data_IF_388346430123
#
_entry.id   IF_388346430123
#
_cell.length_a   1.000
_cell.length_b   1.000
_cell.length_c   1.000
_cell.angle_alpha   90.00
_cell.angle_beta   90.00
_cell.angle_gamma   90.00
#
_symmetry.space_group_name_H-M   'P 1'
#
loop_
_entity.id
_entity.type
_entity.pdbx_description
1 polymer ?
#
# COMPACT_ATOMS: atom_id res chain seq x y z
N UNK A 1 -6.58 -36.94 -29.76
CA UNK A 1 -7.05 -35.60 -30.80
C UNK A 1 -7.37 -34.57 -30.71
N UNK A 2 -6.66 -33.39 -31.04
CA UNK A 2 -6.96 -31.87 -30.69
C UNK A 2 -7.67 -31.31 -31.79
N UNK A 3 -8.91 -30.37 -31.70
CA UNK A 3 -9.65 -29.32 -32.42
C UNK A 3 -10.16 -27.74 -31.32
N UNK A 4 -9.98 -27.10 -32.49
CA UNK A 4 -9.99 -25.63 -31.75
C UNK A 4 -11.39 -25.53 -32.61
N UNK A 5 -11.99 -24.94 -31.46
CA UNK A 5 -13.78 -24.42 -31.79
C UNK A 5 -14.25 -22.79 -31.01
N UNK A 6 -14.87 -22.50 -31.64
CA UNK A 6 -15.65 -21.33 -30.83
C UNK A 6 -17.05 -21.71 -30.01
N UNK A 7 -17.19 -21.23 -28.99
CA UNK A 7 -18.04 -20.86 -28.36
C UNK A 7 -18.62 -19.95 -28.06
N UNK A 8 -19.88 -18.92 -28.34
CA UNK A 8 -19.82 -18.02 -28.19
C UNK A 8 -18.75 -16.93 -28.67
N UNK A 9 -18.45 -16.23 -27.93
CA UNK A 9 -17.07 -15.35 -28.56
C UNK A 9 -15.89 -15.38 -27.95
N UNK A 10 -16.16 -16.39 -27.47
CA UNK A 10 -14.52 -17.41 -27.28
C UNK A 10 -14.15 -18.36 -28.57
N UNK A 11 -12.92 -18.63 -28.01
CA UNK A 11 -11.85 -19.98 -29.14
C UNK A 11 -11.96 -20.63 -27.64
N UNK A 12 -12.20 -22.38 -27.90
CA UNK A 12 -11.72 -23.22 -26.92
C UNK A 12 -10.95 -24.37 -27.54
N UNK A 13 -9.73 -24.48 -26.77
CA UNK A 13 -9.54 -26.05 -27.52
C UNK A 13 -10.12 -27.51 -26.35
N UNK A 14 -10.62 -28.21 -27.83
CA UNK A 14 -10.81 -29.78 -26.88
C UNK A 14 -9.43 -30.86 -27.20
N UNK A 15 -9.19 -31.53 -26.35
CA UNK A 15 -8.14 -32.69 -26.36
C UNK A 15 -9.10 -34.00 -25.64
N UNK A 16 -8.72 -34.80 -26.89
CA UNK A 16 -9.40 -36.60 -26.52
C UNK A 16 -8.23 -36.99 -26.61
N UNK A 17 -8.18 -38.07 -25.51
CA UNK A 17 -7.14 -38.87 -25.00
C UNK A 17 -7.73 -40.51 -24.35
N UNK A 18 -7.25 -41.38 -24.79
CA UNK A 18 -8.09 -42.47 -24.25
C UNK A 18 -9.28 -42.73 -24.06
N UNK A 19 -10.30 -41.86 -24.69
CA UNK A 19 -11.71 -42.10 -24.42
C UNK A 19 -11.98 -40.86 -23.80
N UNK A 20 -11.20 -40.29 -23.15
CA UNK A 20 -11.35 -38.90 -22.30
C UNK A 20 -11.15 -38.09 -22.96
N UNK A 21 -12.57 -37.06 -22.70
CA UNK A 21 -12.21 -35.94 -22.98
C UNK A 21 -12.20 -34.10 -22.17
N UNK A 22 -11.32 -33.64 -22.48
CA UNK A 22 -11.46 -32.01 -21.77
C UNK A 22 -11.43 -30.96 -22.84
N UNK A 23 -12.16 -29.92 -22.71
CA UNK A 23 -12.13 -28.71 -23.64
C UNK A 23 -11.91 -27.63 -22.55
N UNK A 24 -11.04 -26.56 -22.88
CA UNK A 24 -10.25 -25.44 -22.11
C UNK A 24 -10.73 -23.99 -22.35
N UNK A 25 -11.26 -23.12 -22.53
CA UNK A 25 -11.22 -22.20 -23.10
C UNK A 25 -10.11 -21.51 -23.01
N UNK A 26 -9.57 -20.79 -24.35
CA UNK A 26 -8.25 -20.15 -24.60
C UNK A 26 -8.20 -18.56 -24.22
N UNK A 27 -9.48 -18.14 -23.41
CA UNK A 27 -9.59 -16.81 -23.03
C UNK A 27 -9.53 -15.58 -23.93
N UNK A 28 -9.73 -16.04 -25.18
CA UNK A 28 -9.11 -14.95 -26.52
C UNK A 28 -10.43 -15.43 -27.75
N UNK A 29 -10.97 -14.10 -28.34
CA UNK A 29 -11.80 -13.66 -29.38
C UNK A 29 -10.78 -14.09 -30.68
N UNK A 30 -9.81 -13.89 -30.70
CA UNK A 30 -9.21 -13.71 -31.93
C UNK A 30 -8.65 -15.09 -32.71
N UNK A 31 -8.74 -15.35 -33.77
CA UNK A 31 -8.30 -16.72 -34.12
C UNK A 31 -6.88 -17.16 -34.13
N UNK A 32 -6.20 -15.88 -34.55
CA UNK A 32 -4.29 -16.28 -34.63
C UNK A 32 -4.07 -16.28 -33.27
N UNK A 33 -4.31 -15.27 -32.48
CA UNK A 33 -4.55 -15.78 -30.80
C UNK A 33 -4.37 -16.77 -30.25
N UNK A 34 -5.45 -17.47 -30.96
CA UNK A 34 -6.03 -18.72 -30.25
C UNK A 34 -5.08 -19.81 -30.76
N UNK A 35 -4.54 -19.99 -32.39
CA UNK A 35 -3.44 -20.92 -32.29
C UNK A 35 -2.32 -21.13 -31.91
N UNK A 36 -1.87 -19.74 -31.72
CA UNK A 36 -0.76 -19.44 -30.98
C UNK A 36 -0.55 -19.76 -29.56
N UNK A 37 -1.75 -19.82 -28.67
CA UNK A 37 -1.48 -20.27 -27.30
C UNK A 37 -2.04 -21.95 -27.27
N UNK A 38 -2.53 -22.75 -28.67
CA UNK A 38 -3.10 -23.83 -28.79
C UNK A 38 -1.85 -24.80 -28.18
N UNK A 39 -0.52 -24.85 -28.40
CA UNK A 39 0.17 -25.62 -28.34
C UNK A 39 0.24 -26.06 -26.72
N UNK A 40 0.58 -24.79 -25.92
CA UNK A 40 0.61 -24.74 -24.52
C UNK A 40 -0.64 -25.43 -23.87
N UNK A 41 -2.20 -25.04 -24.39
CA UNK A 41 -2.53 -25.60 -23.88
C UNK A 41 -3.51 -26.80 -24.09
N UNK A 42 -2.75 -27.22 -24.74
CA UNK A 42 -2.72 -28.53 -25.21
C UNK A 42 -1.66 -29.54 -24.23
N UNK A 43 -1.02 -29.50 -24.05
CA UNK A 43 0.30 -29.91 -23.33
C UNK A 43 -0.32 -29.61 -21.93
N UNK A 44 -0.95 -28.91 -21.30
CA UNK A 44 -1.59 -28.88 -19.88
C UNK A 44 -2.93 -29.89 -19.94
N UNK A 45 -3.56 -29.31 -20.83
CA UNK A 45 -4.93 -31.02 -21.09
C UNK A 45 -3.90 -32.52 -21.48
N UNK A 46 -3.41 -32.72 -22.18
CA UNK A 46 -2.56 -33.86 -21.91
C UNK A 46 -2.47 -34.24 -20.94
N UNK A 47 -1.12 -33.63 -20.36
CA UNK A 47 -0.93 -33.75 -18.87
C UNK A 47 -2.01 -33.86 -17.93
N UNK A 48 -2.86 -33.38 -17.81
CA UNK A 48 -4.58 -33.75 -16.80
C UNK A 48 -4.84 -35.10 -17.43
N UNK A 49 -5.03 -35.35 -18.60
CA UNK A 49 -5.64 -36.27 -19.55
C UNK A 49 -4.75 -37.86 -18.90
N UNK A 50 -3.35 -37.62 -18.92
CA UNK A 50 -2.88 -38.53 -18.33
C UNK A 50 -2.32 -38.70 -16.67
N UNK A 51 -3.13 -37.98 -15.74
CA UNK A 51 -3.24 -37.95 -14.20
C UNK A 51 -1.59 -37.16 -13.85
N UNK A 52 -1.29 -36.97 -15.11
CA UNK A 52 0.37 -36.34 -14.60
C UNK A 52 0.05 -34.87 -14.26
N UNK A 53 -0.18 -34.82 -12.52
CA UNK A 53 -0.07 -33.14 -12.44
C UNK A 53 0.97 -32.46 -12.83
N UNK A 54 1.33 -31.59 -13.74
CA UNK A 54 2.45 -30.55 -13.43
C UNK A 54 3.44 -30.46 -12.32
N UNK A 55 4.61 -31.04 -12.42
CA UNK A 55 5.25 -30.73 -11.00
C UNK A 55 5.32 -29.12 -10.93
N UNK A 56 4.28 -28.67 -9.76
CA UNK A 56 4.16 -27.53 -8.97
C UNK A 56 5.85 -27.03 -9.02
N UNK A 57 6.52 -26.52 -9.64
CA UNK A 57 7.39 -25.54 -9.16
C UNK A 57 7.07 -25.08 -7.81
N UNK A 58 8.15 -25.76 -6.96
CA UNK A 58 8.23 -25.31 -5.75
C UNK A 58 8.98 -24.21 -5.50
N UNK A 59 8.62 -23.17 -5.33
CA UNK A 59 9.57 -21.78 -5.07
C UNK A 59 9.94 -21.36 -3.58
N UNK A 60 11.24 -21.62 -3.41
CA UNK A 60 11.67 -21.14 -2.10
C UNK A 60 10.90 -20.09 -2.10
N UNK A 61 10.84 -19.89 0.12
CA UNK A 61 10.95 -18.22 -0.09
C UNK A 61 11.32 -17.05 -0.54
N UNK A 62 12.94 -16.97 -1.09
CA UNK A 62 13.57 -15.87 -1.35
C UNK A 62 13.55 -15.61 -3.06
N UNK A 63 12.91 -16.92 -3.47
CA UNK A 63 12.26 -16.88 -4.96
C UNK A 63 11.07 -16.29 -5.02
N UNK A 64 10.09 -16.76 -4.01
CA UNK A 64 8.97 -16.27 -4.05
C UNK A 64 8.74 -14.90 -4.02
N UNK A 65 9.42 -14.11 -3.00
CA UNK A 65 9.66 -12.80 -2.51
C UNK A 65 10.08 -12.47 -3.58
N UNK A 66 11.15 -12.74 -4.92
CA UNK A 66 11.66 -11.50 -5.90
C UNK A 66 10.51 -11.47 -6.50
N UNK A 67 9.45 -12.96 -6.67
CA UNK A 67 8.51 -12.89 -8.56
C UNK A 67 7.33 -12.14 -7.12
N UNK A 68 6.87 -11.79 -6.30
CA UNK A 68 5.52 -11.35 -5.46
C UNK A 68 6.08 -9.83 -5.48
N UNK A 69 7.06 -9.60 -5.38
CA UNK A 69 8.07 -7.82 -5.35
C UNK A 69 7.72 -7.58 -7.51
N UNK A 70 8.34 -8.39 -8.03
CA UNK A 70 8.31 -8.17 -9.84
C UNK A 70 6.79 -8.24 -10.04
N UNK A 71 5.63 -9.06 -9.75
CA UNK A 71 4.53 -8.85 -10.41
C UNK A 71 3.48 -7.90 -9.66
N UNK A 72 4.17 -7.31 -8.37
CA UNK A 72 3.48 -6.08 -8.19
C UNK A 72 4.23 -4.40 -8.01
N UNK A 73 4.88 -4.65 -8.93
CA UNK A 73 5.63 -3.46 -9.68
C UNK A 73 4.79 -1.75 -9.47
N UNK A 74 3.47 -2.25 -9.70
CA UNK A 74 1.98 -1.08 -10.16
C UNK A 74 1.91 -0.61 -8.18
N UNK A 75 2.71 -0.56 -7.46
CA UNK A 75 2.44 -0.59 -5.97
C UNK A 75 2.88 1.02 -5.98
N UNK A 76 2.33 2.03 -4.61
CA UNK A 76 3.41 3.38 -4.70
C UNK A 76 4.72 3.11 -4.09
N UNK A 77 5.72 3.45 -4.65
CA UNK A 77 7.41 3.81 -4.30
C UNK A 77 7.57 3.57 -2.83
N UNK A 78 6.90 3.82 -2.04
CA UNK A 78 6.72 3.84 -0.31
C UNK A 78 6.19 2.46 -0.13
N UNK A 79 4.96 1.67 -0.77
CA UNK A 79 4.69 0.37 -0.23
C UNK A 79 5.40 -0.60 -1.06
N UNK A 80 6.15 -0.27 -2.11
CA UNK A 80 7.45 -1.43 -2.97
C UNK A 80 8.67 -1.34 -1.59
N UNK A 81 9.37 -0.44 -1.36
CA UNK A 81 10.60 -0.09 -0.79
C UNK A 81 9.65 -0.81 0.58
N UNK A 82 9.02 -0.47 1.24
CA UNK A 82 8.62 -1.48 2.39
C UNK A 82 8.65 -2.75 2.57
N UNK A 83 7.58 -3.36 1.87
CA UNK A 83 7.49 -4.96 0.82
C UNK A 83 8.87 -5.32 1.15
N UNK A 84 9.84 -4.63 0.31
CA UNK A 84 11.25 -5.00 -0.52
C UNK A 84 12.00 -5.48 1.27
N UNK A 85 12.05 -3.86 1.71
CA UNK A 85 12.82 -4.15 2.95
C UNK A 85 12.16 -5.15 4.18
N UNK A 86 11.44 -5.52 4.19
CA UNK A 86 10.79 -6.55 5.39
C UNK A 86 11.12 -8.11 4.74
N UNK A 87 10.78 -8.53 3.63
CA UNK A 87 11.27 -9.35 2.62
C UNK A 87 12.48 -9.90 2.81
N UNK A 88 13.77 -8.81 2.85
CA UNK A 88 14.73 -8.79 3.02
C UNK A 88 15.66 -8.94 3.96
N UNK A 89 14.70 -8.54 5.09
CA UNK A 89 15.50 -8.97 6.27
C UNK A 89 14.86 -10.04 6.73
N UNK A 90 13.32 -10.37 6.60
CA UNK A 90 13.11 -11.82 6.94
C UNK A 90 13.71 -13.20 6.02
N UNK A 91 14.22 -12.84 5.10
CA UNK A 91 15.06 -13.86 4.61
C UNK A 91 16.54 -13.93 4.71
N UNK A 92 16.88 -12.85 5.29
CA UNK A 92 18.49 -12.51 5.81
C UNK A 92 18.36 -13.13 7.43
N UNK A 93 16.97 -13.52 7.89
CA UNK A 93 16.96 -14.49 9.49
C UNK A 93 17.38 -13.20 9.94
N UNK A 94 16.54 -12.16 10.10
CA UNK A 94 16.84 -11.23 10.98
C UNK A 94 15.71 -10.99 12.01
N UNK A 95 15.48 -11.01 12.85
CA UNK A 95 14.12 -11.05 14.31
C UNK A 95 13.73 -10.39 13.90
N UNK A 96 12.41 -10.61 14.06
CA UNK A 96 11.14 -9.57 13.82
C UNK A 96 11.30 -8.39 14.67
N UNK A 97 10.81 -7.59 14.72
CA UNK A 97 10.34 -5.78 15.94
C UNK A 97 10.07 -6.52 17.27
N UNK A 98 10.82 -6.30 18.16
CA UNK A 98 9.86 -6.28 19.58
C UNK A 98 8.98 -5.53 19.84
N UNK A 99 8.59 -3.81 19.17
CA UNK A 99 7.54 -3.48 19.50
C UNK A 99 6.17 -4.23 18.75
N UNK A 100 5.28 -4.69 19.32
CA UNK A 100 3.78 -4.75 18.96
C UNK A 100 3.94 -4.71 17.77
N UNK A 101 3.22 -3.23 17.32
CA UNK A 101 2.69 -2.77 16.40
C UNK A 101 3.76 -2.61 15.16
N UNK A 102 5.07 -2.56 15.28
CA UNK A 102 5.73 -3.09 14.08
C UNK A 102 5.91 -4.09 13.66
N UNK A 103 5.71 -5.27 14.60
CA UNK A 103 5.90 -6.79 14.65
C UNK A 103 4.71 -7.04 13.36
N UNK A 104 3.51 -6.68 14.14
CA UNK A 104 2.16 -6.83 13.20
C UNK A 104 2.12 -5.78 11.72
N UNK A 105 2.87 -5.13 11.65
CA UNK A 105 3.39 -4.86 10.23
C UNK A 105 4.21 -5.81 9.21
N UNK A 106 4.94 -5.98 9.55
CA UNK A 106 6.05 -7.74 9.28
C UNK A 106 5.40 -8.30 9.20
N UNK A 107 4.60 -9.10 10.32
CA UNK A 107 3.68 -10.19 10.12
C UNK A 107 2.64 -10.30 8.67
N UNK A 108 2.50 -8.85 8.77
CA UNK A 108 1.12 -8.84 7.72
C UNK A 108 1.48 -8.79 6.02
N UNK A 109 3.05 -8.43 5.99
CA UNK A 109 3.75 -8.27 4.51
C UNK A 109 4.33 -9.90 4.27
N UNK A 110 5.11 -10.59 5.24
CA UNK A 110 5.64 -11.81 5.22
C UNK A 110 4.28 -12.64 4.93
N UNK A 111 3.07 -12.72 5.76
CA UNK A 111 2.14 -13.59 5.54
C UNK A 111 1.62 -13.18 4.32
N UNK A 112 1.33 -12.21 3.56
CA UNK A 112 0.70 -11.67 2.15
C UNK A 112 1.82 -12.16 1.26
N UNK A 113 2.58 -11.96 1.05
CA UNK A 113 3.83 -12.77 0.29
C UNK A 113 3.45 -14.59 0.53
N UNK A 114 3.56 -14.76 1.26
CA UNK A 114 2.98 -16.72 1.38
C UNK A 114 1.50 -16.95 1.02
N UNK A 115 0.84 -15.93 1.11
CA UNK A 115 -1.02 -16.13 0.91
C UNK A 115 -1.28 -15.80 -0.85
N UNK A 116 -0.14 -14.65 -1.26
CA UNK A 116 0.20 -14.62 -2.71
C UNK A 116 0.39 -16.05 -3.19
N UNK A 117 1.36 -16.34 -2.98
CA UNK A 117 2.03 -17.77 -3.53
C UNK A 117 1.24 -18.83 -3.43
N UNK A 118 0.61 -19.06 -2.38
CA UNK A 118 -0.61 -20.15 -2.29
C UNK A 118 -1.48 -19.90 -3.08
N UNK A 119 -1.78 -18.52 -3.64
CA UNK A 119 -3.01 -18.13 -4.79
C UNK A 119 -2.83 -18.50 -5.82
N UNK A 120 -1.56 -18.74 -6.58
CA UNK A 120 -0.99 -18.53 -7.81
C UNK A 120 0.05 -20.10 -7.75
N UNK A 121 -0.52 -20.70 -6.79
CA UNK A 121 -0.39 -22.35 -6.98
C UNK A 121 1.59 -22.12 -7.14
N UNK A 122 2.57 -21.52 -6.36
CA UNK A 122 3.71 -21.33 -6.52
C UNK A 122 4.42 -22.03 -5.27
N UNK A 123 3.90 -22.31 -4.05
CA UNK A 123 4.17 -22.77 -2.67
C UNK A 123 2.87 -23.62 -2.48
N UNK A 124 3.75 -24.64 -2.24
CA UNK A 124 2.05 -26.63 -1.46
C UNK A 124 1.63 -25.37 -0.42
N UNK A 125 2.25 -24.78 0.43
CA UNK A 125 2.11 -24.97 1.75
C UNK A 125 2.29 -23.60 2.50
N UNK A 126 2.01 -22.31 2.94
CA UNK A 126 2.10 -21.67 3.16
C UNK A 126 2.67 -21.66 4.88
N UNK A 127 3.83 -21.06 4.73
CA UNK A 127 5.06 -20.57 6.17
C UNK A 127 3.90 -19.18 6.98
N UNK A 128 2.84 -19.11 7.33
CA UNK A 128 2.36 -18.48 8.21
C UNK A 128 2.74 -17.73 9.45
N UNK A 129 3.52 -17.02 9.75
CA UNK A 129 4.03 -16.53 11.11
C UNK A 129 2.62 -16.18 11.75
N UNK A 130 2.66 -16.36 12.94
CA UNK A 130 1.14 -16.18 13.71
C UNK A 130 0.58 -14.75 13.67
N UNK A 131 -0.48 -14.64 14.02
CA UNK A 131 -0.90 -13.63 14.18
C UNK A 131 -0.51 -12.30 14.86
N UNK A 132 -0.63 -11.01 14.57
CA UNK A 132 -0.34 -9.75 14.74
C UNK A 132 -1.00 -9.54 16.15
N UNK A 133 0.16 -9.03 16.85
CA UNK A 133 -0.45 -8.39 18.08
C UNK A 133 -0.85 -7.15 17.90
N UNK A 134 -2.00 -6.44 18.63
CA UNK A 134 -2.38 -5.36 18.96
C UNK A 134 -2.03 -4.63 19.62
N UNK A 135 -1.16 -3.74 19.11
CA UNK A 135 -0.29 -2.67 19.98
C UNK A 135 -1.59 -1.83 20.89
N UNK A 136 -1.10 -1.20 22.38
CA UNK A 136 -2.35 -0.53 22.59
C UNK A 136 -2.31 0.48 21.81
N UNK A 137 -3.50 1.26 21.84
CA UNK A 137 -4.36 2.32 21.19
C UNK A 137 -4.06 3.57 21.86
N UNK A 138 -3.61 4.59 21.14
CA UNK A 138 -3.04 5.76 21.88
C UNK A 138 -4.36 6.78 22.15
N UNK A 139 -4.56 7.07 23.24
CA UNK A 139 -5.60 7.73 23.66
C UNK A 139 -5.07 9.42 24.03
N UNK A 140 -4.23 9.61 23.68
CA UNK A 140 -3.21 10.89 24.55
C UNK A 140 -3.64 11.98 23.49
N UNK A 141 -4.40 13.16 23.86
CA UNK A 141 -5.80 14.30 22.91
C UNK A 141 -4.44 15.31 23.91
N UNK A 142 -4.28 16.95 23.16
CA UNK A 142 -4.06 17.96 24.02
C UNK A 142 -4.74 18.67 25.04
N UNK A 143 -4.74 19.09 25.78
CA UNK A 143 -5.51 19.77 26.36
C UNK A 143 -5.87 21.22 25.92
N UNK A 144 -7.01 21.80 26.49
CA UNK A 144 -6.81 23.43 26.04
C UNK A 144 -5.90 24.06 26.54
N UNK A 145 -5.45 24.15 27.22
CA UNK A 145 -4.56 25.17 27.54
C UNK A 145 -2.64 24.90 27.51
N UNK A 146 -2.80 22.98 27.02
CA UNK A 146 -1.81 22.66 25.79
C UNK A 146 -1.85 23.29 24.36
N UNK A 147 -2.81 23.35 24.15
CA UNK A 147 -3.00 24.07 23.02
C UNK A 147 -3.02 25.49 22.59
N UNK A 148 -3.45 26.34 23.66
CA UNK A 148 -3.12 27.64 23.68
C UNK A 148 -2.01 27.93 23.81
N UNK A 149 -0.57 27.14 24.94
CA UNK A 149 0.71 27.32 24.88
C UNK A 149 1.13 27.10 23.11
N UNK A 150 0.35 25.99 22.41
CA UNK A 150 1.07 25.86 21.41
C UNK A 150 1.07 26.82 20.11
N UNK A 151 -0.23 27.25 20.38
CA UNK A 151 -0.87 28.50 19.41
C UNK A 151 -0.16 29.92 19.67
N UNK A 152 0.23 30.33 20.95
CA UNK A 152 0.69 31.10 21.42
C UNK A 152 2.36 31.41 21.05
N UNK A 153 3.22 29.72 21.56
CA UNK A 153 4.46 30.03 21.79
C UNK A 153 5.84 29.04 20.64
N UNK A 154 4.60 28.44 19.48
CA UNK A 154 5.42 27.49 18.72
C UNK A 154 6.10 28.68 17.96
N UNK A 155 7.15 28.32 17.62
CA UNK A 155 8.51 29.40 16.56
C UNK A 155 8.89 28.25 15.61
N UNK A 156 9.40 29.01 14.47
CA UNK A 156 8.68 30.13 14.29
C UNK A 156 7.21 30.16 13.39
N UNK A 157 7.06 31.73 13.35
CA UNK A 157 5.29 31.90 13.08
C UNK A 157 4.80 31.30 12.03
N UNK A 158 5.72 31.13 11.09
CA UNK A 158 5.34 30.35 9.95
C UNK A 158 4.73 28.82 10.37
N UNK A 159 5.68 28.04 11.04
CA UNK A 159 5.42 26.82 11.70
C UNK A 159 4.17 26.65 12.64
N UNK A 160 4.60 27.94 13.28
CA UNK A 160 2.72 27.79 14.48
C UNK A 160 1.80 28.26 13.45
N UNK A 161 2.04 28.92 12.69
CA UNK A 161 0.30 28.96 11.48
C UNK A 161 0.20 27.35 10.88
N UNK A 162 1.09 27.05 10.47
CA UNK A 162 1.15 25.45 10.02
C UNK A 162 0.28 24.37 10.90
N UNK A 163 0.82 24.72 12.30
CA UNK A 163 0.50 23.77 13.00
C UNK A 163 -1.22 24.13 13.48
N UNK A 164 -1.54 25.71 13.84
CA UNK A 164 -2.96 25.60 13.83
C UNK A 164 -3.72 25.16 12.73
N UNK A 165 -3.24 25.73 11.18
CA UNK A 165 -4.07 25.23 10.34
C UNK A 165 -4.41 23.74 10.20
N UNK A 166 -3.43 22.64 10.76
CA UNK A 166 -3.53 21.59 10.46
C UNK A 166 -4.75 20.68 11.64
N UNK A 167 -4.58 21.35 13.30
CA UNK A 167 -5.18 21.79 14.32
C UNK A 167 -7.20 21.65 13.49
N UNK A 168 -6.97 23.29 12.97
CA UNK A 168 -8.39 23.73 12.78
C UNK A 168 -9.14 22.82 11.74
N UNK A 169 -8.55 22.16 10.46
CA UNK A 169 -8.74 21.55 9.09
C UNK A 169 -8.80 20.18 9.34
N UNK A 170 -7.96 19.95 10.39
CA UNK A 170 -7.71 17.84 10.45
C UNK A 170 -7.34 17.27 9.14
N UNK A 171 -6.62 18.32 8.61
CA UNK A 171 -5.57 17.72 7.44
C UNK A 171 -4.27 17.40 8.18
N UNK A 172 -3.58 16.50 6.92
CA UNK A 172 -3.02 15.62 7.24
C UNK A 172 -1.77 16.25 6.86
N UNK A 173 -0.65 16.39 7.69
CA UNK A 173 0.58 17.21 7.65
C UNK A 173 1.29 16.65 6.31
N UNK A 174 0.77 15.76 5.31
CA UNK A 174 1.30 15.34 3.86
C UNK A 174 0.81 16.20 2.77
N UNK A 175 -0.98 16.21 3.79
CA UNK A 175 -1.63 17.49 3.08
C UNK A 175 -1.68 18.79 2.89
N UNK A 176 -1.48 19.57 3.78
CA UNK A 176 -0.92 20.60 4.02
C UNK A 176 0.18 20.88 3.24
N UNK A 177 1.71 20.13 3.32
CA UNK A 177 2.88 20.31 2.71
C UNK A 177 2.62 20.40 1.12
N UNK A 178 1.59 19.58 0.75
CA UNK A 178 1.21 19.53 -0.47
C UNK A 178 0.39 20.89 -1.39
N UNK A 179 -0.16 21.79 -0.58
CA UNK A 179 -1.04 23.11 -1.30
C UNK A 179 -0.14 23.77 -1.75
N UNK A 180 -0.71 24.21 -3.11
CA UNK A 180 -0.26 24.92 -4.14
C UNK A 180 -0.88 26.21 -4.11
N UNK A 181 -0.74 27.43 -4.31
CA UNK A 181 -1.53 28.41 -4.26
C UNK A 181 -2.87 28.47 -5.32
N UNK A 182 -3.07 27.63 -6.36
CA UNK A 182 -4.20 27.01 -7.29
C UNK A 182 -5.16 26.10 -6.48
N UNK A 183 -4.59 25.76 -5.41
CA UNK A 183 -5.69 24.66 -4.22
C UNK A 183 -6.46 25.43 -3.19
N UNK A 184 -6.12 26.57 -3.10
CA UNK A 184 -6.55 28.14 -2.37
C UNK A 184 -7.47 28.42 -2.95
N UNK A 185 -9.12 28.24 -2.35
CA UNK A 185 -10.35 29.21 -3.03
C UNK A 185 -10.76 29.56 -2.15
N UNK A 186 -11.73 30.24 -2.33
CA UNK A 186 -12.29 31.38 -1.34
C UNK A 186 -13.12 30.36 -0.33
N UNK A 187 -12.88 30.29 0.76
CA UNK A 187 -13.72 30.00 1.84
C UNK A 187 -13.14 28.28 2.22
N UNK A 188 -12.27 28.06 1.28
CA UNK A 188 -11.67 26.42 1.40
C UNK A 188 -10.33 26.11 0.62
N UNK A 189 -10.22 24.78 1.06
CA UNK A 189 -8.65 24.56 0.63
C UNK A 189 -8.92 23.25 -0.15
N UNK A 190 -8.28 23.14 -1.48
CA UNK A 190 -7.88 21.58 -1.70
C UNK A 190 -7.00 20.81 -1.52
N UNK A 191 -7.13 19.80 -1.00
CA UNK A 191 -6.35 19.11 -0.35
C UNK A 191 -6.24 17.13 -0.97
N UNK A 192 -4.67 16.90 -1.17
CA UNK A 192 -4.96 15.53 -2.11
C UNK A 192 -4.21 14.47 -1.05
N UNK A 193 -5.24 14.19 -0.57
CA UNK A 193 -4.85 12.59 0.33
C UNK A 193 -4.30 11.03 -0.13
N UNK A 194 -3.88 10.20 -0.01
CA UNK A 194 -4.17 8.88 -0.11
C UNK A 194 -5.48 8.28 -0.47
N UNK A 195 -6.42 8.36 -0.35
CA UNK A 195 -7.96 8.50 -0.72
C UNK A 195 -8.43 8.79 -1.52
N UNK A 196 -7.72 10.16 -2.48
CA UNK A 196 -7.68 10.86 -3.45
C UNK A 196 -8.47 12.83 -3.10
N UNK A 197 -9.21 13.53 -4.04
CA UNK A 197 -8.94 14.81 -3.78
C UNK A 197 -10.40 15.30 -2.34
N UNK A 198 -10.32 15.91 -1.99
CA UNK A 198 -11.22 16.83 -0.43
C UNK A 198 -10.53 18.16 -1.02
N UNK A 199 -12.06 18.33 -0.67
CA UNK A 199 -12.49 20.08 -0.09
C UNK A 199 -12.41 20.22 1.26
N UNK A 200 -11.81 20.89 1.89
CA UNK A 200 -11.82 21.05 3.18
C UNK A 200 -12.02 22.89 3.37
N UNK A 201 -13.99 23.45 4.16
CA UNK A 201 -13.63 24.15 4.20
C UNK A 201 -13.01 24.96 5.31
N UNK A 202 -12.98 26.75 4.88
CA UNK A 202 -11.95 27.47 6.28
C UNK A 202 -13.26 28.32 6.80
N UNK A 203 -12.91 28.54 7.82
CA UNK A 203 -13.90 29.60 8.75
C UNK A 203 -12.88 30.96 8.05
N UNK A 204 -13.17 32.10 9.02
CA UNK A 204 -12.55 33.26 8.56
C UNK A 204 -10.71 33.66 9.34
N UNK A 205 -11.21 32.42 10.25
CA UNK A 205 -9.79 32.92 11.21
C UNK A 205 -8.82 31.86 9.90
N UNK A 206 -8.92 30.35 9.29
CA UNK A 206 -8.34 29.57 8.77
C UNK A 206 -7.80 30.22 7.14
N UNK A 207 -8.65 30.83 7.32
CA UNK A 207 -8.50 31.76 6.05
C UNK A 207 -7.55 32.49 5.75
N UNK A 208 -7.63 33.53 7.21
CA UNK A 208 -6.55 34.89 7.60
C UNK A 208 -4.84 33.89 7.34
N UNK A 209 -4.82 32.47 8.17
CA UNK A 209 -3.92 31.91 8.59
C UNK A 209 -3.03 31.74 7.16
N UNK A 210 -4.14 30.98 6.56
CA UNK A 210 -3.59 30.64 4.80
C UNK A 210 -3.21 32.11 3.68
N UNK A 211 -3.96 32.72 4.11
CA UNK A 211 -3.63 34.08 3.51
C UNK A 211 -2.53 34.91 3.82
N UNK A 212 -2.13 34.54 5.00
CA UNK A 212 -1.15 35.61 5.35
C UNK A 212 0.57 34.49 5.32
N UNK A 213 0.32 33.87 4.89
CA UNK A 213 2.04 32.31 4.48
C UNK A 213 1.97 32.81 2.62
N UNK A 214 3.14 33.07 2.80
CA UNK A 214 3.55 33.57 1.17
C UNK A 214 5.04 33.18 1.57
N UNK A 215 6.21 32.34 0.77
CA UNK A 215 5.02 31.27 0.11
C UNK A 215 4.28 30.39 1.04
N UNK A 216 3.69 29.38 0.85
CA UNK A 216 2.80 28.25 1.28
C UNK A 216 3.99 27.71 2.03
N UNK A 217 3.61 26.64 3.12
CA UNK A 217 4.52 25.44 3.63
C UNK A 217 5.17 24.61 2.72
N UNK A 218 6.33 24.68 2.01
CA UNK A 218 7.23 23.63 1.46
C UNK A 218 8.12 23.06 2.29
N UNK A 219 7.53 22.27 3.67
CA UNK A 219 8.31 21.96 4.52
C UNK A 219 8.61 20.32 3.85
N UNK A 220 10.07 19.62 3.70
CA UNK A 220 10.22 18.52 4.20
C UNK A 220 9.70 17.36 5.20
N UNK A 221 9.13 16.41 4.83
CA UNK A 221 8.28 15.60 6.05
C UNK A 221 8.70 15.46 7.31
N UNK A 222 10.36 15.38 7.31
CA UNK A 222 10.75 14.64 8.15
C UNK A 222 11.07 16.33 9.25
N UNK A 223 11.35 17.55 8.39
CA UNK A 223 11.33 18.35 9.41
C UNK A 223 10.22 19.02 9.99
N UNK A 224 8.92 18.75 9.38
CA UNK A 224 7.95 18.64 10.38
C UNK A 224 7.78 17.93 11.56
N UNK A 225 8.37 16.38 11.71
CA UNK A 225 7.80 15.85 12.61
C UNK A 225 8.96 15.85 13.64
N UNK A 226 10.11 16.40 13.52
CA UNK A 226 11.26 16.98 13.81
C UNK A 226 11.05 18.24 15.01
N UNK A 227 10.34 19.27 13.96
CA UNK A 227 10.02 20.63 14.77
C UNK A 227 9.09 20.64 15.62
N UNK A 228 7.94 19.80 14.95
CA UNK A 228 6.74 19.88 16.12
C UNK A 228 7.25 19.00 17.55
N UNK A 229 8.45 18.23 17.55
CA UNK A 229 8.86 17.28 18.64
C UNK A 229 9.67 18.20 19.37
N UNK A 230 10.62 19.05 18.81
CA UNK A 230 11.44 19.65 19.39
C UNK A 230 10.30 20.80 20.39
N UNK A 231 9.87 21.63 19.65
CA UNK A 231 8.83 22.82 20.07
C UNK A 231 8.00 22.19 21.17
N UNK A 232 7.11 21.27 20.79
CA UNK A 232 6.51 20.54 22.24
C UNK A 232 7.22 20.20 23.58
N UNK A 233 8.59 19.92 23.33
CA UNK A 233 8.96 19.53 24.54
C UNK A 233 9.50 21.27 25.16
N UNK A 234 10.11 21.59 23.92
CA UNK A 234 10.39 23.12 24.75
C UNK A 234 9.28 23.29 25.54
N UNK A 235 8.28 23.68 25.04
CA UNK A 235 6.62 24.02 25.88
C UNK A 235 6.39 23.02 27.02
N UNK A 236 7.28 22.12 27.46
CA UNK A 236 7.44 21.24 28.12
C UNK A 236 5.91 20.06 28.32
N UNK A 237 5.33 20.07 26.95
CA UNK A 237 4.11 19.50 26.30
C UNK A 237 4.79 17.78 26.75
N UNK A 238 4.77 16.89 27.09
CA UNK A 238 4.98 15.53 27.17
C UNK A 238 4.18 14.52 26.37
N UNK A 239 4.88 13.34 25.89
CA UNK A 239 3.82 12.22 24.90
C UNK A 239 3.77 13.10 23.78
N UNK A 240 3.97 14.25 23.27
CA UNK A 240 3.39 14.66 22.28
C UNK A 240 4.22 14.30 20.99
N UNK A 241 3.00 14.09 19.87
CA UNK A 241 3.13 13.68 18.17
C UNK A 241 2.73 14.33 17.41
N UNK A 242 2.90 14.54 16.35
CA UNK A 242 2.34 15.63 15.39
C UNK A 242 1.42 14.75 14.45
#
# INVERSE_FOLDING_TARGET
MASIYKNGDYYYLSVSLDGKRISKSLGTKDKCVAKELTPTVEKTIILELMGIEPKKVKLSFPELAERFLNENKHWSKSTYALNESILRLHIAGKPLPSNPTSRSVYVRHINQCWRWGLKHNLVEKAELLPGPENGEARHRTFSPSELEKMFILIEPVDFNRFVQLAYYTGARNGEIRSIQPDNVLDGSIVVFGKTGRRYVKLNSQEQKLINSQNPLWNYKRDYVTHKFKKEVRRLGIKNARP
#
